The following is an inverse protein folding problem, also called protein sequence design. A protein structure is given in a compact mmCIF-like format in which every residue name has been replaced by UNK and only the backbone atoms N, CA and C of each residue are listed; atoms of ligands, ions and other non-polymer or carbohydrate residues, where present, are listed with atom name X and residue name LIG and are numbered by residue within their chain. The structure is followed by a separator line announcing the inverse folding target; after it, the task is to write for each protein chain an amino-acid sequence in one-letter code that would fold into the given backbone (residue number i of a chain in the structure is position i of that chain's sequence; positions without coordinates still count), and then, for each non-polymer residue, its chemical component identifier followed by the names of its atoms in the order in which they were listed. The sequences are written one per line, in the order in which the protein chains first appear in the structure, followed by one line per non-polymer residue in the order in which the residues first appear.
data_IF_592535489915
#
_entry.id   IF_592535489915
#
_cell.length_a   1.000
_cell.length_b   1.000
_cell.length_c   1.000
_cell.angle_alpha   90.00
_cell.angle_beta   90.00
_cell.angle_gamma   90.00
#
_symmetry.space_group_name_H-M   'P 1'
#
loop_
_entity.id
_entity.type
_entity.pdbx_description
1 polymer ?
#
# COMPACT_ATOMS: atom_id res chain seq x y z
N UNK A 1 11.22 6.80 6.79
CA UNK A 1 12.30 7.84 7.45
C UNK A 1 13.07 6.89 8.09
N UNK A 2 14.06 7.85 8.81
CA UNK A 2 14.45 6.64 10.13
C UNK A 2 13.10 7.00 11.41
N UNK A 3 13.09 5.82 11.90
CA UNK A 3 12.01 5.28 12.56
C UNK A 3 10.87 4.69 12.30
N UNK A 4 10.31 5.07 10.75
CA UNK A 4 9.53 3.80 10.31
C UNK A 4 9.32 2.60 10.44
N UNK A 5 8.66 2.13 10.56
CA UNK A 5 7.96 0.43 11.09
C UNK A 5 7.63 -0.04 9.09
N UNK A 6 8.17 -0.73 8.80
CA UNK A 6 7.71 -1.67 7.65
C UNK A 6 7.26 -2.66 7.82
N UNK A 7 6.09 -3.29 7.05
CA UNK A 7 5.95 -4.77 6.84
C UNK A 7 6.94 -5.66 7.37
N UNK A 8 6.89 -6.85 8.19
CA UNK A 8 8.12 -7.46 8.56
C UNK A 8 9.08 -7.21 9.40
N UNK A 9 8.43 -6.34 10.27
CA UNK A 9 9.04 -5.59 11.29
C UNK A 9 10.58 -5.30 11.05
N UNK A 10 10.74 -4.09 10.16
CA UNK A 10 11.88 -4.01 9.68
C UNK A 10 11.88 -2.38 10.24
N UNK A 11 12.84 -1.86 11.31
CA UNK A 11 12.73 -0.57 11.31
C UNK A 11 13.58 0.01 10.75
N UNK A 12 13.61 1.34 10.09
CA UNK A 12 14.55 1.93 9.86
C UNK A 12 15.48 3.26 10.03
N UNK A 13 16.93 2.36 10.40
CA UNK A 13 17.82 3.29 11.25
C UNK A 13 18.87 4.24 10.20
N UNK A 14 19.25 4.76 10.42
CA UNK A 14 20.69 5.79 9.97
C UNK A 14 21.71 4.05 9.97
N UNK A 15 22.55 4.76 8.85
CA UNK A 15 23.65 3.02 8.75
C UNK A 15 24.59 3.79 7.74
N UNK A 16 25.52 3.36 7.36
CA UNK A 16 26.59 3.91 6.03
C UNK A 16 27.17 2.57 5.56
N UNK A 17 26.69 3.02 4.34
CA UNK A 17 26.78 2.36 3.01
C UNK A 17 28.09 2.61 1.99
N UNK A 18 29.07 1.99 2.49
CA UNK A 18 30.45 2.27 1.72
C UNK A 18 31.17 3.56 1.87
N UNK A 19 30.81 3.76 3.17
CA UNK A 19 31.66 5.32 3.77
C UNK A 19 30.67 6.38 3.48
N UNK A 20 28.81 6.19 2.77
CA UNK A 20 28.80 7.44 2.66
C UNK A 20 27.24 7.27 3.40
N UNK A 21 26.54 8.56 4.23
CA UNK A 21 25.66 8.12 5.55
C UNK A 21 24.31 7.84 4.82
N UNK A 22 23.71 6.86 5.10
CA UNK A 22 22.35 6.62 4.84
C UNK A 22 21.17 6.94 5.95
N UNK A 23 20.15 7.95 5.49
CA UNK A 23 19.13 8.57 6.43
C UNK A 23 17.86 8.13 5.91
N UNK A 24 17.61 7.50 5.04
CA UNK A 24 16.24 6.64 5.04
C UNK A 24 16.24 5.25 3.80
N UNK A 25 15.13 4.94 3.29
CA UNK A 25 15.20 4.43 2.31
C UNK A 25 14.34 4.36 1.15
N UNK A 26 14.42 4.03 0.05
CA UNK A 26 13.31 4.46 -1.19
C UNK A 26 13.02 2.63 -1.35
N UNK A 27 11.56 2.72 -1.05
CA UNK A 27 11.13 0.99 -0.90
C UNK A 27 10.16 0.59 -2.54
N UNK A 28 10.44 -0.02 -2.39
CA UNK A 28 9.59 -1.20 -3.93
C UNK A 28 8.58 -1.64 -2.64
N UNK A 29 7.18 -2.06 -4.06
CA UNK A 29 5.86 -2.58 -3.54
C UNK A 29 6.00 -3.67 -2.55
N UNK A 30 6.83 -4.63 -2.99
CA UNK A 30 7.19 -5.53 -1.94
C UNK A 30 7.55 -5.55 -0.79
N UNK A 31 8.54 -4.77 -0.43
CA UNK A 31 8.70 -4.29 0.80
C UNK A 31 7.42 -3.68 1.81
N UNK A 32 6.64 -2.73 1.20
CA UNK A 32 5.55 -1.99 1.37
C UNK A 32 4.33 -3.05 1.37
N UNK A 33 4.34 -4.19 0.90
CA UNK A 33 3.45 -5.28 1.39
C UNK A 33 2.43 -4.71 0.60
N UNK A 34 2.09 -3.95 -0.70
CA UNK A 34 1.24 -3.26 -1.47
C UNK A 34 0.96 -3.83 -2.91
N UNK A 35 2.10 -5.01 -3.20
CA UNK A 35 2.14 -5.45 -4.68
C UNK A 35 3.30 -6.65 -4.58
N UNK A 36 3.20 -7.27 -5.89
CA UNK A 36 4.62 -8.42 -5.64
C UNK A 36 5.61 -8.37 -6.37
N UNK A 37 5.93 -6.53 -6.97
CA UNK A 37 7.13 -6.15 -7.61
C UNK A 37 7.76 -5.86 -6.66
N UNK A 38 9.33 -6.37 -7.18
CA UNK A 38 10.78 -6.75 -6.69
C UNK A 38 11.92 -6.36 -7.03
N UNK A 39 11.58 -6.07 -8.43
CA UNK A 39 12.33 -5.70 -9.39
C UNK A 39 13.22 -4.06 -9.14
N UNK A 40 12.59 -3.34 -8.66
CA UNK A 40 12.78 -2.13 -8.31
C UNK A 40 12.18 -1.60 -7.26
N UNK A 41 12.61 0.24 -7.49
CA UNK A 41 11.71 1.22 -6.58
C UNK A 41 10.10 0.94 -7.02
N UNK A 42 9.70 1.52 -6.65
CA UNK A 42 7.79 2.07 -6.59
C UNK A 42 8.38 3.25 -7.77
N UNK A 43 7.78 3.34 -8.45
CA UNK A 43 7.29 4.86 -9.28
C UNK A 43 5.97 5.33 -9.19
N UNK A 44 6.26 6.16 -8.28
CA UNK A 44 4.91 7.07 -7.87
C UNK A 44 4.38 8.36 -9.17
N UNK A 45 3.26 8.68 -9.23
CA UNK A 45 2.36 9.21 -10.00
C UNK A 45 3.44 10.68 -9.74
N UNK A 46 3.81 11.60 -10.84
CA UNK A 46 3.91 12.79 -10.73
C UNK A 46 3.29 14.25 -9.85
N UNK A 47 1.51 13.74 -9.66
CA UNK A 47 1.18 14.25 -9.54
C UNK A 47 0.78 14.32 -7.92
N UNK A 48 1.50 13.61 -6.78
CA UNK A 48 1.35 13.45 -5.56
C UNK A 48 2.52 14.09 -4.89
N UNK A 49 1.23 14.90 -3.75
CA UNK A 49 2.14 15.84 -3.07
C UNK A 49 3.42 15.30 -2.19
N UNK A 50 4.46 15.84 -1.65
CA UNK A 50 5.90 15.36 -1.43
C UNK A 50 5.64 15.49 0.16
N UNK A 51 5.80 14.79 0.53
CA UNK A 51 5.59 15.06 2.28
C UNK A 51 4.74 14.39 3.07
N UNK A 52 3.38 14.00 1.97
CA UNK A 52 2.45 13.57 2.36
C UNK A 52 2.22 12.09 2.78
N UNK A 53 1.48 11.59 3.60
CA UNK A 53 2.05 9.91 3.93
C UNK A 53 1.64 9.04 2.91
N UNK A 54 2.27 7.99 2.78
CA UNK A 54 2.40 7.32 1.57
C UNK A 54 0.48 6.21 1.42
N UNK A 55 -0.10 6.09 2.64
CA UNK A 55 -1.18 5.61 3.25
C UNK A 55 -2.59 5.99 2.73
N UNK A 56 -2.34 7.64 2.98
CA UNK A 56 -3.51 8.47 2.69
C UNK A 56 -2.84 9.14 1.07
N UNK A 57 -1.82 8.95 0.33
CA UNK A 57 -1.65 9.16 -0.84
C UNK A 57 -2.28 8.69 -1.75
N UNK A 58 -2.27 7.07 -1.73
CA UNK A 58 -2.42 5.73 -2.09
C UNK A 58 -3.86 5.37 -1.56
N UNK A 59 -4.44 5.48 -0.56
CA UNK A 59 -5.35 5.33 -0.15
C UNK A 59 -5.46 3.90 0.55
N UNK A 60 -4.48 3.76 0.94
CA UNK A 60 -4.70 2.27 1.39
C UNK A 60 -5.35 1.89 2.53
N UNK A 61 -5.61 2.84 3.87
CA UNK A 61 -6.25 2.95 5.06
C UNK A 61 -8.09 2.32 4.32
N UNK A 62 -8.04 1.17 3.83
CA UNK A 62 -9.39 0.83 3.56
C UNK A 62 -9.58 -0.61 3.57
N UNK A 63 -10.63 -1.13 3.68
CA UNK A 63 -11.02 -2.70 4.03
C UNK A 63 -11.65 -3.37 3.04
N UNK A 64 -10.82 -4.42 2.56
CA UNK A 64 -11.84 -5.56 1.96
C UNK A 64 -12.79 -6.10 2.38
N UNK A 65 -13.88 -6.45 2.07
CA UNK A 65 -14.82 -6.78 2.10
C UNK A 65 -15.01 -8.53 1.23
N UNK A 66 -14.77 -9.45 1.81
CA UNK A 66 -15.35 -10.55 1.41
C UNK A 66 -17.05 -11.33 1.75
N UNK A 67 -17.46 -11.65 0.68
CA UNK A 67 -18.59 -12.19 1.09
C UNK A 67 -18.73 -13.52 0.33
N UNK A 68 -19.90 -14.55 1.09
CA UNK A 68 -20.26 -16.05 0.50
C UNK A 68 -21.82 -15.68 -0.03
N UNK A 69 -21.89 -15.24 -1.29
CA UNK A 69 -23.15 -15.15 -1.82
C UNK A 69 -23.95 -16.32 -2.17
N UNK A 70 -25.00 -16.40 -2.15
CA UNK A 70 -26.28 -17.68 -2.19
C UNK A 70 -26.37 -17.49 -4.00
N UNK A 71 -26.76 -18.48 -4.37
CA UNK A 71 -27.05 -18.17 -5.75
C UNK A 71 -28.35 -17.48 -6.71
N UNK A 72 -29.00 -17.00 -5.32
CA UNK A 72 -30.17 -16.18 -5.24
C UNK A 72 -29.56 -15.22 -5.45
N UNK A 73 -28.93 -13.96 -5.25
CA UNK A 73 -28.50 -13.19 -5.23
C UNK A 73 -27.19 -13.19 -6.51
N UNK A 74 -27.56 -12.87 -7.70
CA UNK A 74 -26.29 -13.25 -9.00
C UNK A 74 -26.15 -11.33 -9.15
N UNK A 75 -27.00 -10.72 -8.52
CA UNK A 75 -27.16 -8.65 -8.58
C UNK A 75 -25.72 -8.54 -7.87
N UNK A 76 -25.52 -9.48 -6.58
CA UNK A 76 -24.30 -8.80 -5.88
C UNK A 76 -23.02 -8.88 -6.18
N UNK A 77 -23.03 -9.58 -7.43
CA UNK A 77 -21.63 -9.90 -7.86
C UNK A 77 -20.59 -8.47 -8.76
N UNK A 78 -21.29 -7.74 -8.17
CA UNK A 78 -20.79 -6.32 -8.80
C UNK A 78 -20.79 -5.67 -7.99
N UNK A 79 -19.73 -4.52 -7.88
CA UNK A 79 -20.08 -3.03 -7.70
C UNK A 79 -21.09 -2.22 -7.31
N UNK A 80 -21.50 -2.10 -8.45
CA UNK A 80 -23.28 -1.68 -8.50
C UNK A 80 -23.77 -2.38 -7.83
N UNK A 81 -23.84 -3.63 -7.87
CA UNK A 81 -25.37 -4.17 -7.00
C UNK A 81 -24.86 -4.13 -6.04
N UNK A 82 -24.03 -4.90 -5.48
CA UNK A 82 -23.71 -4.49 -3.76
C UNK A 82 -23.87 -2.90 -2.99
N UNK A 83 -23.62 -2.11 -4.15
CA UNK A 83 -23.45 -0.39 -3.69
C UNK A 83 -25.89 -0.01 -3.55
N UNK A 84 -25.91 -1.08 -4.60
CA UNK A 84 -27.59 -0.83 -4.49
C UNK A 84 -28.54 -1.24 -3.31
N UNK A 85 -27.91 -2.69 -2.67
CA UNK A 85 -27.94 -3.35 -1.60
C UNK A 85 -27.70 -2.40 -0.21
N UNK A 86 -26.65 -1.85 -0.26
CA UNK A 86 -26.67 -1.14 0.78
C UNK A 86 -27.46 0.31 0.94
N UNK A 87 -27.74 0.69 -0.63
CA UNK A 87 -28.37 2.42 -0.05
C UNK A 87 -29.72 2.54 -0.06
#
# INVERSE_FOLDING_TARGET
LIGAELPGGVRISRSNLRGVDSVGMICSERELDIGEDEEGIMILDPELEVGQPLSSALELEDWILDFDLTPNRPDCLSMVGVAREVA
#
